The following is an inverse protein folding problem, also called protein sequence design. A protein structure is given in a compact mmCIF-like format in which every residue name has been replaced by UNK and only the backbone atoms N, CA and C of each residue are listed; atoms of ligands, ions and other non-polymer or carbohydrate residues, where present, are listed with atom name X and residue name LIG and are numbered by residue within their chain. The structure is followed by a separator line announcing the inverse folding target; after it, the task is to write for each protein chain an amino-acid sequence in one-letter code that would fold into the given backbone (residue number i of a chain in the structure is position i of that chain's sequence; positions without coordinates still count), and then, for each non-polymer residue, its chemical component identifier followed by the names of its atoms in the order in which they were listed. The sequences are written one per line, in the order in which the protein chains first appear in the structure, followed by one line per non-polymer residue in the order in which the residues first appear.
data_IF_150983276140
#
_entry.id   IF_150983276140
#
_cell.length_a   1.000
_cell.length_b   1.000
_cell.length_c   1.000
_cell.angle_alpha   90.00
_cell.angle_beta   90.00
_cell.angle_gamma   90.00
#
_symmetry.space_group_name_H-M   'P 1'
#
loop_
_entity.id
_entity.type
_entity.pdbx_description
1 polymer ?
#
# COMPACT_ATOMS: atom_id res chain seq x y z
N UNK A 1 0.29 -2.58 40.88
CA UNK A 1 -1.08 -2.77 39.65
C UNK A 1 -0.49 -1.81 38.73
N UNK A 2 0.14 -0.58 38.82
CA UNK A 2 -0.04 0.33 37.59
C UNK A 2 1.70 0.09 37.21
N UNK A 3 2.72 -0.41 37.31
CA UNK A 3 3.63 -1.21 37.41
C UNK A 3 3.62 -3.02 35.78
N UNK A 4 2.50 -3.59 36.00
CA UNK A 4 2.27 -4.57 35.90
C UNK A 4 1.55 -4.07 34.18
N UNK A 5 0.92 -2.98 33.93
CA UNK A 5 0.11 -2.29 32.89
C UNK A 5 1.11 -1.19 31.97
N UNK A 6 2.45 -1.17 32.54
CA UNK A 6 3.33 -0.22 31.91
C UNK A 6 4.02 -1.21 31.02
N UNK A 7 4.20 -2.37 31.09
CA UNK A 7 5.46 -3.08 30.14
C UNK A 7 4.44 -3.22 28.80
N UNK A 8 2.96 -3.99 28.55
CA UNK A 8 2.23 -3.87 28.06
C UNK A 8 2.27 -2.95 26.90
N UNK A 9 1.82 -1.84 27.65
CA UNK A 9 1.79 -0.54 26.70
C UNK A 9 2.86 -0.09 26.15
N UNK A 10 3.68 0.27 26.79
CA UNK A 10 5.07 0.34 26.13
C UNK A 10 6.03 -0.43 24.76
N UNK A 11 5.87 -1.80 24.84
CA UNK A 11 5.94 -2.86 23.86
C UNK A 11 4.63 -2.31 22.35
N UNK A 12 3.57 -2.13 23.22
CA UNK A 12 2.82 -1.89 22.25
C UNK A 12 2.79 -0.44 21.59
N UNK A 13 3.59 0.59 22.37
CA UNK A 13 3.78 1.76 21.60
C UNK A 13 5.58 1.47 20.50
N UNK A 14 6.21 0.56 21.01
CA UNK A 14 7.07 0.45 20.41
C UNK A 14 6.71 -0.63 18.51
N UNK A 15 5.82 -1.06 19.27
CA UNK A 15 5.30 -2.17 17.52
C UNK A 15 4.70 -0.97 16.54
N UNK A 16 4.02 -0.31 16.89
CA UNK A 16 2.89 1.09 16.30
C UNK A 16 3.65 1.60 14.59
N UNK A 17 5.58 1.70 14.99
CA UNK A 17 5.92 2.55 13.40
C UNK A 17 6.37 1.21 12.56
N UNK A 18 5.74 0.03 12.57
CA UNK A 18 6.12 -0.72 11.86
C UNK A 18 4.49 -1.26 11.08
N UNK A 19 3.76 -1.03 11.67
CA UNK A 19 2.06 -1.08 11.35
C UNK A 19 2.18 0.17 9.97
N UNK A 20 3.14 0.81 9.60
CA UNK A 20 2.72 1.90 8.95
C UNK A 20 4.14 2.38 8.07
N UNK A 21 4.03 0.83 7.21
CA UNK A 21 5.15 0.95 6.05
C UNK A 21 4.45 2.00 5.41
N UNK A 22 4.22 3.55 5.17
CA UNK A 22 3.97 4.33 4.75
C UNK A 22 4.80 4.78 3.44
N UNK A 23 4.04 4.30 2.39
CA UNK A 23 4.86 4.92 1.34
C UNK A 23 5.51 6.35 1.15
N UNK A 24 6.26 6.70 1.52
CA UNK A 24 7.23 7.92 1.38
C UNK A 24 7.32 8.38 0.16
N UNK A 25 6.97 7.77 -1.14
CA UNK A 25 7.16 8.57 -2.11
C UNK A 25 5.92 9.12 -2.85
N UNK A 26 6.06 10.23 -3.67
CA UNK A 26 5.22 11.25 -3.87
C UNK A 26 3.67 9.87 -5.20
N UNK A 27 4.12 8.72 -5.12
CA UNK A 27 3.70 8.23 -6.25
C UNK A 27 3.97 6.91 -5.95
N UNK A 28 2.77 5.17 -6.22
CA UNK A 28 3.69 4.38 -6.35
C UNK A 28 2.64 3.73 -7.60
N UNK A 29 2.58 3.90 -8.71
CA UNK A 29 1.92 2.99 -9.92
C UNK A 29 2.34 1.16 -9.49
N UNK A 30 1.23 0.66 -9.62
CA UNK A 30 1.69 -0.84 -9.30
C UNK A 30 2.36 -1.77 -10.73
N UNK A 31 3.33 -2.01 -10.65
CA UNK A 31 4.11 -2.87 -11.71
C UNK A 31 2.67 -4.23 -11.66
N UNK A 32 2.40 -4.26 -12.35
CA UNK A 32 1.22 -5.54 -12.81
C UNK A 32 2.49 -6.63 -13.83
N UNK A 33 3.09 -6.55 -13.95
CA UNK A 33 4.22 -7.40 -14.59
C UNK A 33 4.75 -8.15 -13.66
N UNK A 34 4.89 -7.81 -12.48
CA UNK A 34 5.27 -8.62 -11.00
C UNK A 34 4.10 -9.72 -10.46
N UNK A 35 4.59 -10.56 -9.89
CA UNK A 35 3.54 -11.11 -8.72
C UNK A 35 3.06 -9.97 -7.69
N UNK A 36 1.84 -10.57 -7.50
CA UNK A 36 1.28 -9.78 -6.38
C UNK A 36 1.87 -10.61 -5.19
N UNK A 37 1.56 -9.47 -3.96
CA UNK A 37 1.93 -10.07 -2.31
C UNK A 37 0.80 -9.76 -1.44
N UNK A 38 0.98 -10.40 -0.10
CA UNK A 38 -0.20 -9.49 0.35
C UNK A 38 -0.46 -8.14 0.95
N UNK A 39 0.49 -7.41 0.47
CA UNK A 39 0.64 -5.66 0.64
C UNK A 39 0.41 -5.12 -1.11
N UNK A 40 -0.25 -6.06 -1.49
CA UNK A 40 -0.50 -5.57 -3.57
C UNK A 40 0.95 -5.63 -4.16
N UNK A 41 1.03 -5.06 -5.12
CA UNK A 41 2.00 -4.93 -6.31
C UNK A 41 3.20 -4.42 -5.95
N UNK A 42 4.52 -4.56 -6.43
CA UNK A 42 5.63 -3.83 -6.49
C UNK A 42 5.30 -2.21 -7.29
N UNK A 43 5.91 -1.04 -6.90
CA UNK A 43 5.83 -0.19 -7.61
C UNK A 43 6.80 -0.06 -8.96
N UNK A 44 6.39 0.38 -10.14
CA UNK A 44 6.99 0.38 -10.97
C UNK A 44 8.09 1.39 -11.21
N UNK A 45 9.28 0.96 -11.82
CA UNK A 45 10.65 1.84 -11.47
C UNK A 45 10.79 3.04 -12.39
N UNK A 46 9.39 3.36 -13.35
CA UNK A 46 9.61 4.34 -13.94
C UNK A 46 8.17 4.51 -14.86
N UNK A 47 7.77 5.49 -13.97
CA UNK A 47 6.56 6.06 -14.20
C UNK A 47 6.30 7.47 -14.73
N UNK A 48 4.88 7.32 -16.03
CA UNK A 48 4.46 8.90 -17.20
C UNK A 48 3.71 9.40 -16.61
N UNK A 49 3.19 10.04 -17.10
CA UNK A 49 1.52 10.98 -17.58
C UNK A 49 0.25 9.50 -17.50
N UNK A 50 1.22 9.17 -18.66
CA UNK A 50 -0.33 7.79 -19.17
C UNK A 50 -0.62 6.95 -17.86
N UNK A 51 0.32 6.80 -17.01
CA UNK A 51 0.22 5.97 -15.80
C UNK A 51 -1.08 6.84 -14.84
N UNK A 52 -1.60 7.44 -14.98
CA UNK A 52 -2.30 8.36 -13.98
C UNK A 52 -3.54 8.52 -14.88
N UNK A 53 -3.53 7.70 -16.38
CA UNK A 53 -5.40 7.94 -16.21
C UNK A 53 -5.96 6.54 -17.11
N UNK A 54 -7.28 6.14 -16.23
CA UNK A 54 -7.65 5.05 -16.75
C UNK A 54 -8.82 5.01 -17.60
N UNK A 55 -7.78 4.48 -19.12
CA UNK A 55 -9.92 4.32 -19.79
C UNK A 55 -10.40 3.10 -20.08
N UNK A 56 -10.19 2.05 -19.06
CA UNK A 56 -11.27 1.25 -19.18
C UNK A 56 -13.15 1.12 -19.00
N UNK A 57 -13.09 2.71 -18.24
CA UNK A 57 -14.62 2.95 -18.56
C UNK A 57 -15.07 3.47 -19.44
N UNK A 58 -14.43 4.07 -20.38
CA UNK A 58 -14.79 4.35 -21.80
C UNK A 58 -15.55 3.13 -22.49
N UNK A 59 -15.33 1.97 -22.53
CA UNK A 59 -15.49 0.95 -23.11
C UNK A 59 -17.09 0.52 -22.87
N UNK A 60 -17.93 0.30 -23.62
CA UNK A 60 -19.05 -0.56 -23.12
C UNK A 60 -19.16 -1.45 -22.54
N UNK A 61 -19.82 -1.68 -21.57
CA UNK A 61 -19.73 -3.40 -20.95
C UNK A 61 -20.00 -4.54 -21.68
N UNK A 62 -19.42 -5.43 -21.17
CA UNK A 62 -19.27 -6.78 -21.75
C UNK A 62 -21.23 -7.43 -21.48
N UNK A 63 -21.32 -7.87 -22.46
CA UNK A 63 -23.11 -8.68 -22.21
C UNK A 63 -22.94 -9.29 -21.24
N UNK A 64 -23.88 -9.18 -20.04
CA UNK A 64 -24.41 -10.77 -18.53
C UNK A 64 -24.56 -12.11 -19.33
#
# INVERSE_FOLDING_TARGET
MAKMVLLPVLLSFLLLPFASLALTQDFCVADLTCSDTPAGYPCKASVTAGDFAYHGLAAAGSPA
#
